data_IF_363048253799
#
_entry.id   IF_363048253799
#
_cell.length_a   1.000
_cell.length_b   1.000
_cell.length_c   1.000
_cell.angle_alpha   90.00
_cell.angle_beta   90.00
_cell.angle_gamma   90.00
#
_symmetry.space_group_name_H-M   'P 1'
#
loop_
_entity.id
_entity.type
_entity.pdbx_description
1 polymer ?
#
# COMPACT_ATOMS: atom_id res chain seq x y z
N UNK A 1 8.59 -2.37 13.24
CA UNK A 1 8.39 -2.20 12.15
C UNK A 1 7.18 -2.68 11.19
N UNK A 2 5.44 -2.10 10.76
CA UNK A 2 4.91 -2.00 10.31
C UNK A 2 5.03 -3.12 9.13
N UNK A 3 4.27 -4.49 8.76
CA UNK A 3 5.08 -5.29 7.82
C UNK A 3 4.50 -4.10 6.49
N UNK A 4 3.90 -3.45 6.40
CA UNK A 4 3.95 -2.34 5.35
C UNK A 4 5.20 -2.06 5.04
N UNK A 5 5.87 -1.43 5.85
CA UNK A 5 7.37 -0.91 5.88
C UNK A 5 8.67 -1.80 5.53
N UNK A 6 8.33 -3.36 5.84
CA UNK A 6 9.43 -3.82 5.91
C UNK A 6 8.99 -4.41 4.66
N UNK A 7 7.93 -4.48 3.76
CA UNK A 7 8.30 -5.03 2.70
C UNK A 7 8.26 -3.98 1.62
N UNK A 8 8.15 -2.69 1.78
CA UNK A 8 8.98 -1.65 1.18
C UNK A 8 10.23 -1.62 1.26
N UNK A 9 10.75 -1.71 2.35
CA UNK A 9 12.06 -1.90 2.81
C UNK A 9 12.65 -3.38 1.73
N UNK A 10 11.99 -4.30 1.90
CA UNK A 10 12.46 -5.13 0.58
C UNK A 10 12.56 -4.85 -0.67
N UNK A 11 11.40 -4.02 -1.13
CA UNK A 11 11.13 -3.54 -2.47
C UNK A 11 12.33 -2.64 -3.21
N UNK A 12 12.80 -1.72 -1.94
CA UNK A 12 13.99 -0.94 -2.16
C UNK A 12 14.99 -1.26 -2.39
N UNK A 13 15.50 -2.66 -1.87
CA UNK A 13 16.74 -3.34 -1.64
C UNK A 13 16.90 -4.21 -2.95
N UNK A 14 15.62 -4.61 -3.40
CA UNK A 14 15.73 -5.44 -4.82
C UNK A 14 15.89 -3.99 -6.08
N UNK A 15 15.57 -3.05 -5.87
CA UNK A 15 15.30 -2.23 -6.60
C UNK A 15 17.19 -1.51 -7.04
N UNK A 16 17.30 -1.19 -5.73
CA UNK A 16 18.80 -0.91 -5.30
C UNK A 16 20.19 -2.26 -6.08
N UNK A 17 19.85 -3.13 -5.77
CA UNK A 17 20.33 -4.39 -6.46
C UNK A 17 20.23 -4.18 -8.00
N UNK A 18 19.21 -4.37 -8.43
CA UNK A 18 18.57 -3.74 -9.82
C UNK A 18 19.60 -2.69 -10.84
N UNK A 19 19.93 -1.69 -10.24
CA UNK A 19 20.38 -0.12 -10.60
C UNK A 19 22.30 -0.74 -10.32
N UNK A 20 22.58 -1.89 -9.15
CA UNK A 20 23.88 -1.63 -9.22
C UNK A 20 24.54 -2.28 -10.70
N UNK A 21 23.82 -3.15 -11.67
CA UNK A 21 24.36 -3.78 -12.88
C UNK A 21 25.70 -5.02 -12.45
N UNK A 22 25.62 -5.20 -11.39
CA UNK A 22 26.66 -6.05 -11.12
C UNK A 22 26.30 -7.55 -11.09
N UNK A 23 25.11 -7.90 -11.49
CA UNK A 23 23.95 -8.79 -11.57
C UNK A 23 23.85 -9.90 -13.15
N UNK A 24 23.78 -11.00 -12.79
CA UNK A 24 24.31 -11.73 -14.08
C UNK A 24 22.06 -11.74 -14.60
N UNK A 25 22.07 -12.11 -15.95
CA UNK A 25 20.57 -12.33 -16.30
C UNK A 25 20.05 -13.06 -15.71
N UNK A 26 20.45 -13.87 -15.54
CA UNK A 26 19.38 -15.01 -14.34
C UNK A 26 19.25 -14.43 -13.04
N UNK A 27 19.84 -13.65 -12.28
CA UNK A 27 19.47 -12.91 -11.43
C UNK A 27 19.10 -11.59 -11.23
N UNK A 28 19.02 -10.79 -12.75
CA UNK A 28 18.57 -9.65 -12.72
C UNK A 28 16.52 -10.30 -12.70
N UNK A 29 16.52 -11.45 -13.85
CA UNK A 29 15.17 -11.73 -13.66
C UNK A 29 14.29 -12.13 -12.71
N UNK A 30 15.60 -12.70 -11.80
CA UNK A 30 14.78 -13.33 -10.43
C UNK A 30 14.37 -12.40 -9.36
N UNK A 31 15.57 -11.42 -9.28
CA UNK A 31 15.43 -9.54 -8.68
C UNK A 31 13.83 -9.23 -9.16
N UNK A 32 13.79 -8.74 -10.37
CA UNK A 32 12.73 -8.47 -10.97
C UNK A 32 10.97 -9.03 -10.87
N UNK A 33 10.91 -10.42 -11.45
CA UNK A 33 9.77 -11.10 -10.69
C UNK A 33 9.67 -10.93 -9.02
N UNK A 34 10.53 -10.87 -8.20
CA UNK A 34 10.10 -10.47 -7.00
C UNK A 34 10.13 -9.19 -6.61
N UNK A 35 10.69 -8.16 -7.09
CA UNK A 35 10.35 -6.93 -7.37
C UNK A 35 8.91 -6.70 -7.97
N UNK A 36 8.27 -7.26 -8.52
CA UNK A 36 6.67 -7.54 -8.98
C UNK A 36 6.28 -7.67 -7.63
N UNK A 37 6.80 -8.94 -7.52
CA UNK A 37 5.38 -9.11 -6.88
C UNK A 37 5.39 -8.78 -5.22
N UNK A 38 6.42 -8.00 -4.88
CA UNK A 38 6.81 -6.92 -3.27
C UNK A 38 5.80 -5.41 -3.55
N UNK A 39 6.12 -5.06 -5.00
CA UNK A 39 5.18 -3.71 -5.55
C UNK A 39 3.78 -4.19 -5.71
N UNK A 40 3.31 -5.10 -6.33
CA UNK A 40 1.83 -5.52 -5.74
C UNK A 40 1.29 -6.07 -4.10
N UNK A 41 2.17 -6.31 -3.34
CA UNK A 41 1.64 -6.30 -2.08
C UNK A 41 1.68 -5.01 -1.57
N UNK A 42 2.76 -3.94 -1.76
CA UNK A 42 2.52 -2.94 -1.34
C UNK A 42 1.09 -1.89 -1.47
N UNK A 43 1.30 -2.34 -3.10
CA UNK A 43 -0.35 -1.60 -3.76
C UNK A 43 -1.07 -2.08 -3.01
N UNK A 44 -1.76 -3.81 -2.90
CA UNK A 44 -2.99 -3.95 -1.79
C UNK A 44 -3.02 -3.51 -0.71
N UNK A 45 -2.02 -3.19 0.09
CA UNK A 45 -1.95 -2.84 1.49
C UNK A 45 -2.65 -1.28 1.28
N UNK A 46 -2.04 -0.69 0.26
CA UNK A 46 -2.57 0.93 0.46
C UNK A 46 -3.72 0.89 -0.09
N UNK A 47 -4.17 0.06 -1.20
CA UNK A 47 -5.76 0.17 -1.59
C UNK A 47 -6.40 -0.55 -0.34
N UNK A 48 -6.42 -1.23 0.76
CA UNK A 48 -7.13 -1.71 1.87
C UNK A 48 -6.90 -0.30 2.84
N UNK A 49 -5.95 0.33 3.15
CA UNK A 49 -5.91 1.21 3.92
C UNK A 49 -6.89 2.25 3.24
N UNK A 50 -6.84 2.79 1.95
CA UNK A 50 -7.69 3.81 1.32
C UNK A 50 -9.05 3.78 1.49
N UNK A 51 -9.50 2.19 1.27
CA UNK A 51 -10.92 1.48 1.17
C UNK A 51 -11.43 1.68 2.75
N UNK A 52 -10.45 1.60 3.98
CA UNK A 52 -10.66 1.49 5.39
C UNK A 52 -11.37 3.22 5.90
N UNK A 53 -10.19 4.39 5.33
CA UNK A 53 -10.01 5.86 5.47
C UNK A 53 -11.31 6.53 4.39
N UNK A 54 -11.79 5.72 3.38
CA UNK A 54 -13.41 6.05 2.72
C UNK A 54 -14.10 5.64 3.82
N UNK A 55 -14.70 4.27 4.24
CA UNK A 55 -15.72 3.75 5.07
C UNK A 55 -15.78 5.10 6.42
N UNK A 56 -14.55 5.07 7.00
CA UNK A 56 -14.76 5.83 8.14
C UNK A 56 -14.77 7.47 7.92
N UNK A 57 -14.59 7.82 6.54
CA UNK A 57 -15.08 9.25 6.55
C UNK A 57 -16.75 9.30 5.87
N UNK A 58 -17.35 8.27 5.27
CA UNK A 58 -18.45 8.07 4.75
C UNK A 58 -19.58 7.93 5.88
N UNK A 59 -19.03 7.04 7.12
CA UNK A 59 -19.58 6.71 8.59
C UNK A 59 -19.79 7.92 9.16
N UNK A 60 -18.64 8.98 9.34
CA UNK A 60 -18.68 10.00 9.71
C UNK A 60 -19.52 11.30 9.49
N UNK A 61 -19.47 11.24 7.70
CA UNK A 61 -20.52 12.17 7.21
C UNK A 61 -22.28 12.13 7.14
N UNK A 62 -22.46 10.38 7.35
CA UNK A 62 -23.75 10.20 7.46
C UNK A 62 -24.19 10.35 9.20
N UNK A 63 -23.22 10.24 10.07
CA UNK A 63 -23.26 10.20 11.63
C UNK A 63 -23.91 11.81 11.37
N UNK A 64 -22.90 13.26 11.08
CA UNK A 64 -23.50 14.48 10.86
C UNK A 64 -24.93 14.48 10.21
N UNK A 65 -25.38 13.44 9.10
CA UNK A 65 -26.88 14.33 8.57
C UNK A 65 -27.37 13.68 9.28
N UNK A 66 -27.59 12.56 10.38
CA UNK A 66 -28.35 12.12 11.37
C UNK A 66 -28.31 13.10 12.32
N UNK A 67 -27.49 13.66 12.89
CA UNK A 67 -27.69 14.64 14.61
C UNK A 67 -28.07 15.50 13.70
N UNK A 68 -27.79 16.33 12.18
CA UNK A 68 -27.91 17.62 12.05
C UNK A 68 -29.92 17.74 11.64
N UNK A 69 -30.47 16.29 11.24
CA UNK A 69 -31.86 16.03 11.48
C UNK A 69 -32.71 16.38 12.48
N UNK A 70 -32.04 15.45 13.39
CA UNK A 70 -32.47 15.90 15.18
C UNK A 70 -32.64 16.92 15.44
N UNK A 71 -31.95 18.01 15.19
CA UNK A 71 -31.77 19.49 16.06
C UNK A 71 -32.86 20.67 15.08
N UNK A 72 -33.29 19.91 14.06
CA UNK A 72 -34.18 20.73 13.58
C UNK A 72 -35.87 20.19 14.23
N UNK A 73 -35.98 19.34 14.52
CA UNK A 73 -37.30 19.21 15.53
C UNK A 73 -37.76 19.83 16.62
#
# INVERSE_FOLDING_TARGET
MSKFEEQLKALENVVDKLESGDLSLEDSLKLFEEGVALSETCKKELDAAEGRVQILTAKKNGQREAEDLDLEG
#
